data_IF_252686568377
#
_entry.id   IF_252686568377
#
_cell.length_a   1.000
_cell.length_b   1.000
_cell.length_c   1.000
_cell.angle_alpha   90.00
_cell.angle_beta   90.00
_cell.angle_gamma   90.00
#
_symmetry.space_group_name_H-M   'P 1'
#
loop_
_entity.id
_entity.type
_entity.pdbx_description
1 polymer ?
2 non-polymer ?
3 water ?
#
# COMPACT_ATOMS: atom_id res chain seq x y z
N UNK A 16 -20.44 9.37 11.19
CA UNK A 16 -19.19 9.31 10.43
C UNK A 16 -19.24 10.32 9.27
N UNK A 17 -20.45 10.58 8.79
CA UNK A 17 -20.65 11.04 7.40
C UNK A 17 -20.11 12.43 7.10
N UNK A 18 -20.01 13.27 8.12
CA UNK A 18 -19.54 14.62 7.94
C UNK A 18 -18.09 14.55 7.50
N UNK A 19 -17.29 13.73 8.18
CA UNK A 19 -15.86 13.86 8.03
C UNK A 19 -15.38 13.24 6.74
N UNK A 20 -16.07 13.57 5.67
CA UNK A 20 -15.57 13.24 4.35
C UNK A 20 -15.57 14.48 3.49
N UNK A 21 -16.76 15.01 3.25
CA UNK A 21 -16.82 16.23 2.46
C UNK A 21 -16.43 17.50 3.22
N UNK A 22 -16.35 17.49 4.56
CA UNK A 22 -16.07 18.71 5.33
C UNK A 22 -14.85 19.33 4.67
N UNK A 23 -14.03 18.46 4.09
CA UNK A 23 -13.05 18.87 3.10
C UNK A 23 -13.65 18.39 1.77
N UNK A 24 -13.48 19.14 0.70
CA UNK A 24 -14.25 18.81 -0.50
C UNK A 24 -13.61 17.65 -1.24
N UNK A 25 -13.62 16.49 -0.58
CA UNK A 25 -12.83 15.34 -1.00
C UNK A 25 -13.60 14.33 -1.83
N UNK A 26 -13.02 13.96 -2.97
CA UNK A 26 -13.53 12.88 -3.79
C UNK A 26 -12.85 11.58 -3.35
N UNK A 27 -13.50 10.81 -2.48
CA UNK A 27 -12.84 9.70 -1.82
C UNK A 27 -13.78 8.56 -1.40
N UNK A 28 -13.20 7.39 -1.19
CA UNK A 28 -13.94 6.22 -0.70
C UNK A 28 -13.11 5.46 0.34
N UNK A 29 -13.79 4.83 1.30
CA UNK A 29 -13.12 3.99 2.27
C UNK A 29 -13.74 2.60 2.25
N UNK A 30 -12.91 1.59 2.05
CA UNK A 30 -13.39 0.21 1.91
C UNK A 30 -12.90 -0.66 3.06
N UNK A 31 -13.80 -1.48 3.60
CA UNK A 31 -13.41 -2.44 4.63
C UNK A 31 -13.72 -3.84 4.16
N UNK A 32 -12.87 -4.79 4.54
CA UNK A 32 -13.07 -6.18 4.19
C UNK A 32 -12.82 -7.07 5.41
N UNK A 33 -13.75 -7.97 5.71
CA UNK A 33 -13.59 -8.86 6.85
C UNK A 33 -13.38 -10.30 6.44
N UNK A 34 -13.25 -10.52 5.12
CA UNK A 34 -13.09 -11.86 4.59
C UNK A 34 -14.39 -12.48 4.11
N UNK A 35 -15.49 -11.80 4.33
CA UNK A 35 -16.76 -12.17 3.70
C UNK A 35 -17.48 -10.97 3.10
N UNK A 36 -17.36 -9.82 3.75
CA UNK A 36 -18.13 -8.65 3.39
C UNK A 36 -17.29 -7.43 3.03
N UNK A 37 -17.63 -6.79 1.92
CA UNK A 37 -17.00 -5.56 1.49
C UNK A 37 -17.89 -4.38 1.87
N UNK A 38 -17.34 -3.39 2.57
CA UNK A 38 -18.13 -2.23 2.95
C UNK A 38 -17.53 -0.96 2.37
N UNK A 39 -18.39 -0.07 1.90
CA UNK A 39 -17.96 1.18 1.28
C UNK A 39 -18.49 2.40 2.01
N UNK A 40 -17.58 3.32 2.33
CA UNK A 40 -17.94 4.56 2.99
C UNK A 40 -17.37 5.73 2.20
N UNK A 41 -18.10 6.83 2.12
CA UNK A 41 -17.48 8.02 1.58
C UNK A 41 -18.33 8.91 0.69
N UNK A 42 -17.70 9.94 0.16
CA UNK A 42 -18.32 10.86 -0.78
C UNK A 42 -18.57 10.25 -2.16
N UNK A 43 -17.66 9.39 -2.61
CA UNK A 43 -17.75 8.85 -3.96
C UNK A 43 -17.48 7.35 -4.01
N UNK A 44 -18.53 6.57 -3.83
CA UNK A 44 -18.42 5.12 -3.67
C UNK A 44 -17.89 4.41 -4.91
N UNK A 45 -18.11 4.99 -6.08
CA UNK A 45 -17.74 4.34 -7.34
C UNK A 45 -16.23 4.28 -7.57
N UNK A 46 -15.48 5.01 -6.75
CA UNK A 46 -14.02 4.92 -6.77
C UNK A 46 -13.57 3.52 -6.40
N UNK A 47 -14.40 2.83 -5.62
CA UNK A 47 -14.05 1.52 -5.09
C UNK A 47 -13.88 0.51 -6.21
N UNK A 48 -14.71 0.61 -7.24
CA UNK A 48 -14.61 -0.31 -8.37
C UNK A 48 -13.86 0.34 -9.53
N UNK A 49 -13.16 1.44 -9.24
CA UNK A 49 -12.44 2.18 -10.26
C UNK A 49 -10.95 1.90 -10.12
N UNK A 50 -10.25 1.80 -11.24
CA UNK A 50 -8.85 1.40 -11.24
C UNK A 50 -7.93 2.60 -11.27
N UNK A 51 -6.86 2.52 -10.47
CA UNK A 51 -5.92 3.61 -10.35
C UNK A 51 -4.53 2.99 -10.26
N UNK A 52 -3.49 3.77 -10.55
CA UNK A 52 -2.15 3.26 -10.28
C UNK A 52 -2.02 3.06 -8.77
N UNK A 53 -1.33 1.99 -8.36
CA UNK A 53 -1.07 1.65 -6.97
C UNK A 53 -0.16 2.65 -6.29
N UNK A 54 0.74 3.23 -7.08
CA UNK A 54 1.81 4.07 -6.58
C UNK A 54 2.58 3.25 -5.55
N UNK A 55 2.94 3.89 -4.44
CA UNK A 55 3.80 3.25 -3.47
C UNK A 55 3.14 2.10 -2.70
N UNK A 56 1.83 1.92 -2.87
CA UNK A 56 1.18 0.75 -2.27
C UNK A 56 1.71 -0.52 -2.92
N UNK A 57 2.26 -0.36 -4.12
CA UNK A 57 2.79 -1.49 -4.87
C UNK A 57 4.02 -2.08 -4.18
N UNK A 58 4.60 -1.31 -3.26
CA UNK A 58 5.78 -1.75 -2.53
C UNK A 58 5.51 -3.05 -1.79
N UNK A 59 4.26 -3.25 -1.41
CA UNK A 59 3.85 -4.48 -0.72
C UNK A 59 4.07 -5.69 -1.62
N UNK A 60 3.59 -5.59 -2.85
CA UNK A 60 3.78 -6.63 -3.86
C UNK A 60 5.24 -6.77 -4.26
N UNK A 61 5.91 -5.63 -4.41
CA UNK A 61 7.28 -5.58 -4.86
C UNK A 61 8.18 -6.38 -3.92
N UNK A 62 8.01 -6.16 -2.62
CA UNK A 62 8.77 -6.88 -1.60
C UNK A 62 8.46 -8.35 -1.64
N UNK A 63 7.19 -8.70 -1.81
CA UNK A 63 6.76 -10.09 -1.81
C UNK A 63 7.43 -10.83 -2.94
N UNK A 64 7.40 -10.21 -4.11
CA UNK A 64 7.97 -10.80 -5.32
C UNK A 64 9.50 -10.93 -5.20
N UNK A 65 10.15 -9.90 -4.65
CA UNK A 65 11.59 -9.93 -4.47
C UNK A 65 12.06 -11.00 -3.49
N UNK A 66 11.37 -11.10 -2.36
CA UNK A 66 11.67 -12.06 -1.32
C UNK A 66 11.45 -13.50 -1.80
N UNK A 67 10.31 -13.70 -2.47
CA UNK A 67 9.91 -15.02 -2.94
C UNK A 67 10.90 -15.53 -3.98
N UNK A 68 11.41 -14.63 -4.79
CA UNK A 68 12.29 -14.99 -5.89
C UNK A 68 13.77 -14.80 -5.58
N UNK A 69 14.09 -14.63 -4.29
CA UNK A 69 15.46 -14.68 -3.79
C UNK A 69 16.32 -13.51 -4.25
N UNK A 70 15.67 -12.43 -4.68
CA UNK A 70 16.39 -11.25 -5.16
C UNK A 70 16.73 -10.27 -4.05
N UNK A 71 16.22 -10.51 -2.86
CA UNK A 71 16.47 -9.62 -1.72
C UNK A 71 16.13 -10.30 -0.40
N UNK A 72 16.59 -9.70 0.69
CA UNK A 72 16.31 -10.22 2.02
C UNK A 72 15.70 -9.13 2.90
N UNK A 73 15.08 -9.54 3.99
CA UNK A 73 14.55 -8.61 4.98
C UNK A 73 15.63 -7.92 5.80
N UNK A 74 16.84 -8.48 5.82
CA UNK A 74 17.94 -7.94 6.62
C UNK A 74 18.93 -7.08 5.83
N UNK A 75 18.90 -7.22 4.50
CA UNK A 75 19.89 -6.57 3.65
C UNK A 75 19.78 -5.06 3.65
N UNK A 76 20.93 -4.39 3.63
CA UNK A 76 20.93 -2.94 3.68
C UNK A 76 21.14 -2.34 2.30
N UNK A 77 20.17 -1.54 1.89
CA UNK A 77 20.25 -0.84 0.61
C UNK A 77 20.90 0.51 0.93
N UNK A 78 22.15 0.62 0.54
CA UNK A 78 22.98 1.78 0.82
C UNK A 78 22.73 2.94 -0.14
N UNK A 79 22.78 4.16 0.37
CA UNK A 79 22.60 5.35 -0.44
C UNK A 79 23.77 5.48 -1.44
N UNK A 80 23.47 5.88 -2.68
CA UNK A 80 24.51 6.03 -3.70
C UNK A 80 25.28 7.34 -3.56
N UNK A 81 24.86 8.18 -2.63
CA UNK A 81 25.50 9.47 -2.45
C UNK A 81 24.86 10.59 -3.23
N UNK A 82 23.94 10.25 -4.13
CA UNK A 82 23.29 11.28 -4.91
C UNK A 82 21.89 11.61 -4.37
N UNK A 83 21.59 12.91 -4.27
CA UNK A 83 20.38 13.41 -3.63
C UNK A 83 19.09 12.86 -4.22
N UNK A 84 18.18 12.48 -3.33
CA UNK A 84 16.91 11.91 -3.72
C UNK A 84 15.80 12.94 -3.52
N UNK A 85 14.57 12.52 -3.74
CA UNK A 85 13.42 13.41 -3.73
C UNK A 85 13.26 14.10 -2.37
N UNK A 86 13.52 13.35 -1.30
CA UNK A 86 13.51 13.89 0.05
C UNK A 86 14.88 13.67 0.68
N UNK A 87 15.35 14.65 1.45
CA UNK A 87 16.63 14.52 2.14
C UNK A 87 16.56 13.35 3.12
N UNK A 88 15.35 13.01 3.55
CA UNK A 88 15.12 11.89 4.44
C UNK A 88 15.56 10.57 3.83
N UNK A 89 15.50 10.50 2.50
CA UNK A 89 15.87 9.30 1.77
C UNK A 89 17.36 9.19 1.52
N UNK A 90 18.09 10.22 1.92
CA UNK A 90 19.54 10.27 1.70
C UNK A 90 20.26 9.47 2.78
N UNK A 91 19.90 8.20 2.89
CA UNK A 91 20.54 7.29 3.83
C UNK A 91 20.27 5.84 3.46
N UNK A 92 20.96 4.94 4.14
CA UNK A 92 20.76 3.51 3.94
C UNK A 92 19.43 3.04 4.53
N UNK A 93 18.83 2.07 3.86
CA UNK A 93 17.53 1.51 4.24
C UNK A 93 17.49 0.01 4.11
N UNK A 94 16.85 -0.65 5.07
CA UNK A 94 16.36 -2.00 4.82
C UNK A 94 15.08 -1.86 4.02
N UNK A 95 14.58 -2.96 3.48
CA UNK A 95 13.30 -2.94 2.79
C UNK A 95 12.18 -2.54 3.75
N UNK A 96 12.33 -2.93 5.02
CA UNK A 96 11.38 -2.55 6.04
C UNK A 96 11.37 -1.05 6.32
N UNK A 97 12.56 -0.47 6.49
CA UNK A 97 12.67 0.97 6.72
C UNK A 97 12.21 1.77 5.52
N UNK A 98 12.62 1.30 4.35
CA UNK A 98 12.25 1.90 3.08
C UNK A 98 10.76 1.80 2.84
N UNK A 99 10.14 0.74 3.37
CA UNK A 99 8.71 0.58 3.27
C UNK A 99 7.98 1.70 4.01
N UNK A 100 8.38 1.95 5.26
CA UNK A 100 7.77 2.98 6.09
C UNK A 100 8.04 4.41 5.65
N UNK A 101 9.21 4.64 5.07
CA UNK A 101 9.56 5.95 4.54
C UNK A 101 9.11 6.09 3.10
N UNK A 102 8.59 5.00 2.55
CA UNK A 102 8.15 4.94 1.16
C UNK A 102 9.28 5.38 0.23
N UNK A 103 10.45 4.80 0.43
CA UNK A 103 11.65 5.25 -0.26
C UNK A 103 11.68 4.64 -1.65
N UNK A 104 11.16 5.39 -2.63
CA UNK A 104 10.98 4.87 -3.97
C UNK A 104 12.28 4.36 -4.62
N UNK A 105 13.41 5.08 -4.43
CA UNK A 105 14.65 4.62 -5.09
C UNK A 105 15.13 3.24 -4.68
N UNK A 106 14.87 2.85 -3.44
CA UNK A 106 15.24 1.51 -2.97
C UNK A 106 14.44 0.43 -3.68
N UNK A 107 13.14 0.65 -3.79
CA UNK A 107 12.26 -0.30 -4.47
C UNK A 107 12.36 -0.30 -5.99
N UNK A 108 12.80 0.81 -6.56
CA UNK A 108 13.12 0.83 -7.97
C UNK A 108 14.29 -0.10 -8.21
N UNK A 109 15.25 -0.09 -7.30
CA UNK A 109 16.41 -0.96 -7.40
C UNK A 109 16.00 -2.43 -7.28
N UNK A 110 15.12 -2.70 -6.32
CA UNK A 110 14.63 -4.05 -6.11
C UNK A 110 13.96 -4.55 -7.37
N UNK A 111 13.17 -3.69 -7.99
CA UNK A 111 12.44 -4.06 -9.19
C UNK A 111 13.39 -4.39 -10.34
N UNK A 112 14.48 -3.64 -10.48
CA UNK A 112 15.45 -3.91 -11.52
C UNK A 112 16.16 -5.25 -11.31
N UNK A 113 16.37 -5.63 -10.05
CA UNK A 113 16.88 -6.96 -9.73
C UNK A 113 15.92 -8.02 -10.17
N UNK A 114 14.64 -7.73 -9.98
CA UNK A 114 13.59 -8.66 -10.35
C UNK A 114 13.54 -8.81 -11.86
N UNK A 115 13.33 -7.71 -12.56
CA UNK A 115 13.29 -7.75 -14.02
C UNK A 115 11.90 -7.72 -14.61
N UNK A 116 11.79 -7.21 -15.84
CA UNK A 116 10.57 -6.96 -16.63
C UNK A 116 9.81 -8.21 -17.02
N UNK A 117 10.50 -9.31 -17.28
CA UNK A 117 9.86 -10.59 -17.54
C UNK A 117 9.36 -11.26 -16.26
N UNK A 118 10.20 -11.32 -15.24
CA UNK A 118 9.82 -11.91 -13.97
C UNK A 118 8.72 -11.11 -13.27
N UNK A 119 8.84 -9.78 -13.27
CA UNK A 119 7.85 -8.95 -12.60
C UNK A 119 6.48 -9.09 -13.27
N UNK A 120 6.49 -9.14 -14.60
CA UNK A 120 5.25 -9.32 -15.36
C UNK A 120 4.61 -10.67 -15.10
N UNK A 121 5.43 -11.71 -15.04
CA UNK A 121 4.95 -13.07 -14.83
C UNK A 121 4.36 -13.22 -13.46
N UNK A 122 5.06 -12.68 -12.46
CA UNK A 122 4.64 -12.78 -11.08
C UNK A 122 3.34 -12.02 -10.81
N UNK A 123 3.22 -10.82 -11.38
CA UNK A 123 2.02 -10.02 -11.20
C UNK A 123 0.83 -10.70 -11.81
N UNK A 124 1.07 -11.32 -12.97
CA UNK A 124 0.04 -12.10 -13.62
C UNK A 124 -0.32 -13.33 -12.79
N UNK A 125 0.71 -13.93 -12.21
CA UNK A 125 0.53 -15.14 -11.42
C UNK A 125 -0.35 -14.89 -10.20
N UNK A 126 -0.15 -13.74 -9.57
CA UNK A 126 -0.89 -13.39 -8.37
C UNK A 126 -2.14 -12.55 -8.66
N UNK A 127 -2.39 -12.31 -9.95
CA UNK A 127 -3.55 -11.53 -10.37
C UNK A 127 -3.63 -10.13 -9.79
N UNK A 128 -2.53 -9.39 -9.84
CA UNK A 128 -2.51 -8.07 -9.22
C UNK A 128 -3.02 -7.02 -10.19
N UNK A 129 -4.17 -6.42 -9.86
CA UNK A 129 -4.74 -5.37 -10.68
C UNK A 129 -5.00 -5.84 -12.10
N UNK A 130 -4.61 -5.03 -13.07
CA UNK A 130 -4.82 -5.37 -14.47
C UNK A 130 -3.65 -6.18 -15.02
N UNK A 131 -2.64 -6.37 -14.19
CA UNK A 131 -1.48 -7.20 -14.48
C UNK A 131 -0.59 -6.67 -15.61
N UNK A 132 -0.65 -5.36 -15.87
CA UNK A 132 0.15 -4.74 -16.93
C UNK A 132 1.32 -3.93 -16.37
N UNK A 133 2.52 -4.19 -16.86
CA UNK A 133 3.65 -3.37 -16.44
C UNK A 133 4.36 -2.65 -17.59
N UNK A 134 4.29 -3.18 -18.80
CA UNK A 134 4.93 -2.53 -19.92
C UNK A 134 6.45 -2.62 -19.92
N UNK A 135 7.07 -1.71 -20.66
CA UNK A 135 8.52 -1.72 -20.91
C UNK A 135 9.41 -1.43 -19.69
N UNK A 136 9.03 -0.46 -18.86
CA UNK A 136 9.93 -0.02 -17.79
C UNK A 136 9.51 -0.57 -16.45
N UNK A 137 10.39 -1.42 -15.91
CA UNK A 137 10.18 -2.13 -14.66
C UNK A 137 10.25 -1.25 -13.41
N UNK A 138 10.91 -0.10 -13.49
CA UNK A 138 11.03 0.75 -12.31
C UNK A 138 10.12 1.97 -12.39
N UNK A 139 9.18 1.97 -13.34
CA UNK A 139 8.25 3.09 -13.44
C UNK A 139 6.77 2.69 -13.39
N UNK A 140 6.45 1.44 -13.68
CA UNK A 140 5.07 1.11 -14.06
C UNK A 140 4.04 1.43 -12.99
N UNK A 141 4.36 1.20 -11.72
CA UNK A 141 3.43 1.56 -10.65
C UNK A 141 3.29 3.06 -10.43
N UNK A 142 4.35 3.82 -10.74
CA UNK A 142 4.31 5.27 -10.63
C UNK A 142 3.57 6.03 -11.73
N UNK A 143 3.52 5.50 -12.95
CA UNK A 143 2.79 6.20 -14.01
C UNK A 143 1.87 5.29 -14.82
N UNK A 144 1.81 4.01 -14.49
CA UNK A 144 1.08 3.05 -15.29
C UNK A 144 1.98 2.19 -16.18
N UNK A 145 1.39 1.23 -16.90
CA UNK A 145 -0.06 1.08 -17.06
C UNK A 145 -0.68 0.22 -15.98
N UNK A 146 0.10 -0.16 -14.96
CA UNK A 146 -0.43 -0.99 -13.89
C UNK A 146 -1.50 -0.24 -13.13
N UNK A 147 -2.68 -0.83 -13.06
CA UNK A 147 -3.79 -0.24 -12.33
C UNK A 147 -4.49 -1.29 -11.47
N UNK A 148 -5.08 -0.84 -10.37
CA UNK A 148 -5.73 -1.73 -9.40
C UNK A 148 -6.84 -0.97 -8.68
N UNK A 149 -7.99 -1.62 -8.45
CA UNK A 149 -9.08 -0.98 -7.73
C UNK A 149 -8.86 -1.02 -6.22
N UNK A 150 -9.55 -0.15 -5.47
CA UNK A 150 -9.48 -0.19 -4.01
C UNK A 150 -9.98 -1.52 -3.45
N UNK A 151 -11.01 -2.10 -4.06
CA UNK A 151 -11.49 -3.39 -3.64
C UNK A 151 -10.42 -4.47 -3.86
N UNK A 152 -9.71 -4.38 -4.97
CA UNK A 152 -8.61 -5.30 -5.22
C UNK A 152 -7.52 -5.13 -4.17
N UNK A 153 -7.29 -3.88 -3.76
CA UNK A 153 -6.26 -3.59 -2.77
C UNK A 153 -6.61 -4.18 -1.40
N UNK A 154 -7.85 -4.00 -0.93
CA UNK A 154 -8.23 -4.53 0.38
C UNK A 154 -8.17 -6.04 0.42
N UNK A 155 -8.65 -6.69 -0.63
CA UNK A 155 -8.64 -8.14 -0.69
C UNK A 155 -7.21 -8.63 -0.65
N UNK A 156 -6.33 -7.91 -1.33
CA UNK A 156 -4.94 -8.30 -1.44
C UNK A 156 -4.24 -8.28 -0.09
N UNK A 157 -4.32 -7.15 0.61
CA UNK A 157 -3.72 -7.05 1.95
C UNK A 157 -4.41 -7.95 2.96
N UNK A 158 -5.72 -8.13 2.81
CA UNK A 158 -6.43 -9.02 3.71
C UNK A 158 -5.86 -10.42 3.58
N UNK A 159 -5.62 -10.81 2.33
CA UNK A 159 -5.04 -12.11 2.02
C UNK A 159 -3.63 -12.20 2.59
N UNK A 160 -2.91 -11.09 2.53
CA UNK A 160 -1.58 -11.01 3.08
C UNK A 160 -1.67 -11.24 4.59
N UNK A 161 -2.66 -10.61 5.18
CA UNK A 161 -2.89 -10.66 6.62
C UNK A 161 -3.10 -12.09 7.06
N UNK A 162 -3.81 -12.85 6.23
CA UNK A 162 -4.16 -14.23 6.56
C UNK A 162 -3.15 -15.22 6.03
N UNK A 163 -2.10 -14.72 5.39
CA UNK A 163 -1.10 -15.57 4.78
C UNK A 163 -1.67 -16.41 3.65
N UNK A 164 -2.67 -15.88 2.96
CA UNK A 164 -3.33 -16.64 1.89
C UNK A 164 -2.94 -16.24 0.47
N UNK A 165 -1.99 -15.33 0.33
CA UNK A 165 -1.51 -14.98 -0.99
C UNK A 165 -0.67 -16.11 -1.53
N UNK A 166 -0.44 -16.14 -2.85
CA UNK A 166 0.40 -17.18 -3.45
C UNK A 166 1.89 -16.90 -3.27
N UNK A 167 2.31 -16.78 -2.01
CA UNK A 167 3.71 -16.62 -1.69
C UNK A 167 4.04 -17.54 -0.54
N UNK A 168 5.33 -17.77 -0.31
CA UNK A 168 5.75 -18.59 0.81
C UNK A 168 5.31 -17.93 2.11
N UNK A 169 4.98 -18.75 3.12
CA UNK A 169 4.41 -18.22 4.36
C UNK A 169 5.38 -17.26 5.05
N UNK A 170 6.66 -17.61 5.02
CA UNK A 170 7.71 -16.79 5.61
C UNK A 170 7.87 -15.46 4.88
N UNK A 171 7.62 -15.46 3.58
CA UNK A 171 7.67 -14.25 2.80
C UNK A 171 6.54 -13.30 3.19
N UNK A 172 5.33 -13.84 3.31
CA UNK A 172 4.18 -13.03 3.67
C UNK A 172 4.31 -12.47 5.09
N UNK A 173 4.92 -13.25 5.97
CA UNK A 173 5.16 -12.80 7.32
C UNK A 173 6.15 -11.65 7.37
N UNK A 174 7.21 -11.77 6.59
CA UNK A 174 8.28 -10.78 6.60
C UNK A 174 7.77 -9.42 6.14
N UNK A 175 6.95 -9.44 5.10
CA UNK A 175 6.33 -8.22 4.58
C UNK A 175 5.32 -7.63 5.54
N UNK A 176 4.63 -8.49 6.27
CA UNK A 176 3.63 -8.06 7.23
C UNK A 176 4.32 -7.20 8.27
N UNK A 177 5.48 -7.67 8.71
CA UNK A 177 6.26 -6.97 9.71
C UNK A 177 6.76 -5.62 9.19
N UNK A 178 7.03 -5.55 7.89
CA UNK A 178 7.46 -4.31 7.27
C UNK A 178 6.38 -3.24 7.40
N UNK A 179 5.13 -3.70 7.43
CA UNK A 179 3.97 -2.84 7.38
C UNK A 179 3.50 -2.40 8.75
N UNK A 180 4.16 -2.90 9.78
CA UNK A 180 3.72 -2.70 11.14
C UNK A 180 3.88 -1.23 11.53
N UNK A 181 2.76 -0.57 11.78
CA UNK A 181 2.75 0.87 11.99
C UNK A 181 2.56 1.32 13.43
N UNK A 182 1.59 0.73 14.13
CA UNK A 182 1.32 1.15 15.48
C UNK A 182 0.59 0.07 16.27
N UNK A 183 0.83 0.05 17.58
CA UNK A 183 0.09 -0.82 18.46
C UNK A 183 -0.72 -0.01 19.46
N UNK A 184 -2.02 -0.27 19.50
CA UNK A 184 -2.85 0.30 20.54
C UNK A 184 -3.36 -0.81 21.41
N UNK A 185 -2.73 -0.94 22.58
CA UNK A 185 -3.09 -2.00 23.50
C UNK A 185 -2.84 -3.33 22.84
N UNK A 186 -3.93 -4.07 22.69
CA UNK A 186 -3.94 -5.42 22.13
C UNK A 186 -4.16 -5.40 20.62
N UNK A 187 -4.44 -4.22 20.08
CA UNK A 187 -4.66 -4.05 18.65
C UNK A 187 -3.45 -3.54 17.90
N UNK A 188 -3.28 -4.01 16.68
CA UNK A 188 -2.14 -3.63 15.84
C UNK A 188 -2.57 -3.07 14.50
N UNK A 189 -1.83 -2.06 14.04
CA UNK A 189 -2.12 -1.44 12.75
C UNK A 189 -1.00 -1.70 11.76
N UNK A 190 -1.40 -2.15 10.58
CA UNK A 190 -0.45 -2.38 9.49
C UNK A 190 -0.94 -1.58 8.29
N UNK A 191 -0.07 -0.78 7.70
CA UNK A 191 -0.53 0.09 6.63
C UNK A 191 0.56 0.55 5.66
N UNK A 192 0.14 0.92 4.46
CA UNK A 192 1.03 1.54 3.48
C UNK A 192 0.34 2.71 2.78
N UNK A 193 1.14 3.73 2.48
CA UNK A 193 0.67 4.94 1.83
C UNK A 193 1.04 4.97 0.35
N UNK A 194 0.25 5.68 -0.45
CA UNK A 194 0.61 5.92 -1.82
C UNK A 194 0.19 7.29 -2.30
N UNK A 195 1.07 7.93 -3.06
CA UNK A 195 0.73 9.18 -3.72
C UNK A 195 1.22 9.14 -5.16
N UNK A 196 0.29 9.00 -6.11
CA UNK A 196 0.65 8.97 -7.51
C UNK A 196 0.66 10.37 -8.06
N UNK A 197 1.79 11.06 -7.94
CA UNK A 197 1.94 12.40 -8.47
C UNK A 197 2.06 12.49 -9.99
N UNK A 198 2.63 11.45 -10.61
CA UNK A 198 3.02 11.53 -12.02
C UNK A 198 1.83 11.21 -12.93
N UNK A 199 0.63 11.26 -12.36
CA UNK A 199 -0.57 10.96 -13.12
C UNK A 199 -1.57 12.08 -12.97
N UNK A 200 -2.45 12.20 -13.96
CA UNK A 200 -3.48 13.21 -13.90
C UNK A 200 -4.84 12.52 -13.99
N UNK A 201 -5.69 12.70 -12.97
CA UNK A 201 -5.35 13.44 -11.74
C UNK A 201 -4.54 12.59 -10.77
N UNK A 202 -4.00 13.23 -9.74
CA UNK A 202 -3.28 12.51 -8.71
C UNK A 202 -4.23 11.67 -7.86
N UNK A 203 -3.72 10.56 -7.33
CA UNK A 203 -4.51 9.63 -6.55
C UNK A 203 -3.86 9.37 -5.19
N UNK A 204 -4.68 9.22 -4.15
CA UNK A 204 -4.18 9.03 -2.81
C UNK A 204 -4.65 7.73 -2.17
N UNK A 205 -3.70 7.01 -1.59
CA UNK A 205 -3.95 5.71 -0.99
C UNK A 205 -3.55 5.66 0.47
N UNK A 206 -4.39 5.07 1.30
CA UNK A 206 -3.90 4.50 2.55
C UNK A 206 -4.49 3.09 2.70
N UNK A 207 -3.61 2.10 2.77
CA UNK A 207 -4.03 0.70 2.66
C UNK A 207 -3.46 -0.14 3.80
N UNK A 208 -4.21 -1.13 4.27
CA UNK A 208 -3.72 -1.99 5.32
C UNK A 208 -4.78 -2.76 6.09
N UNK A 209 -4.43 -3.21 7.29
CA UNK A 209 -5.38 -3.93 8.12
C UNK A 209 -5.10 -3.76 9.61
N UNK A 210 -6.12 -4.03 10.42
CA UNK A 210 -5.94 -4.01 11.86
C UNK A 210 -6.13 -5.40 12.43
N UNK A 211 -5.15 -5.86 13.21
CA UNK A 211 -5.28 -7.10 13.95
C UNK A 211 -5.88 -6.78 15.30
N UNK A 212 -7.20 -6.90 15.37
CA UNK A 212 -7.91 -6.48 16.57
C UNK A 212 -7.66 -7.43 17.72
N UNK A 213 -7.94 -6.95 18.93
CA UNK A 213 -7.67 -7.67 20.16
C UNK A 213 -8.42 -8.99 20.23
N UNK A 214 -9.64 -9.00 19.70
CA UNK A 214 -10.50 -10.17 19.76
C UNK A 214 -10.01 -11.23 18.78
N UNK A 215 -9.00 -10.87 17.99
CA UNK A 215 -8.43 -11.77 17.00
C UNK A 215 -9.07 -11.61 15.63
N UNK A 216 -9.93 -10.61 15.50
CA UNK A 216 -10.61 -10.32 14.24
C UNK A 216 -9.73 -9.43 13.37
N UNK A 217 -9.65 -9.73 12.08
CA UNK A 217 -8.89 -8.87 11.18
C UNK A 217 -9.81 -8.04 10.33
N UNK A 218 -9.51 -6.76 10.22
CA UNK A 218 -10.25 -5.92 9.30
C UNK A 218 -9.30 -5.19 8.37
N UNK A 219 -9.52 -5.33 7.08
CA UNK A 219 -8.66 -4.74 6.08
C UNK A 219 -9.32 -3.47 5.59
N UNK A 220 -8.54 -2.47 5.23
CA UNK A 220 -9.11 -1.23 4.76
C UNK A 220 -8.36 -0.66 3.57
N UNK A 221 -9.05 0.19 2.82
CA UNK A 221 -8.40 1.00 1.82
C UNK A 221 -9.09 2.34 1.68
N UNK A 222 -8.29 3.38 1.77
CA UNK A 222 -8.70 4.73 1.45
C UNK A 222 -8.18 5.04 0.06
N UNK A 223 -9.07 5.50 -0.81
CA UNK A 223 -8.63 5.96 -2.11
C UNK A 223 -9.22 7.32 -2.41
N UNK A 224 -8.37 8.30 -2.66
CA UNK A 224 -8.84 9.66 -2.85
C UNK A 224 -8.11 10.41 -3.94
N UNK A 225 -8.80 11.38 -4.52
CA UNK A 225 -8.18 12.30 -5.44
C UNK A 225 -7.27 13.24 -4.67
N UNK A 226 -6.07 13.43 -5.19
CA UNK A 226 -5.10 14.31 -4.59
C UNK A 226 -5.03 15.63 -5.32
N UNK A 227 -5.41 16.69 -4.61
CA UNK A 227 -5.45 17.98 -5.27
C UNK A 227 -4.05 18.65 -5.25
N UNK A 228 -3.16 18.09 -6.04
CA UNK A 228 -1.79 18.54 -6.13
C UNK A 228 -1.15 18.39 -4.76
N UNK A 229 -0.49 19.45 -4.28
CA UNK A 229 0.28 19.39 -3.06
C UNK A 229 -0.41 19.72 -1.76
N UNK A 230 -1.42 18.94 -1.37
CA UNK A 230 -2.04 19.12 -0.08
C UNK A 230 -1.16 18.37 0.96
N UNK A 231 -1.51 18.44 2.24
CA UNK A 231 -0.67 17.87 3.32
C UNK A 231 -0.48 16.36 3.25
N UNK A 232 0.77 15.95 3.45
CA UNK A 232 1.19 14.57 3.34
C UNK A 232 0.47 13.67 4.32
N UNK A 233 0.16 14.21 5.50
CA UNK A 233 -0.36 13.41 6.59
C UNK A 233 -1.87 13.17 6.50
N UNK A 234 -2.51 13.80 5.52
CA UNK A 234 -3.97 13.80 5.46
C UNK A 234 -4.53 12.39 5.28
N UNK A 235 -3.88 11.61 4.42
CA UNK A 235 -4.39 10.29 4.08
C UNK A 235 -4.49 9.40 5.31
N UNK A 236 -3.42 9.37 6.07
CA UNK A 236 -3.39 8.59 7.30
C UNK A 236 -4.34 9.12 8.37
N UNK A 237 -4.42 10.45 8.51
CA UNK A 237 -5.26 11.04 9.54
C UNK A 237 -6.73 10.68 9.34
N UNK A 238 -7.17 10.73 8.08
CA UNK A 238 -8.54 10.38 7.73
C UNK A 238 -8.84 8.92 8.02
N UNK A 239 -7.90 8.06 7.65
CA UNK A 239 -8.08 6.64 7.82
C UNK A 239 -8.15 6.29 9.29
N UNK A 240 -7.31 6.92 10.11
CA UNK A 240 -7.34 6.68 11.54
C UNK A 240 -8.65 7.16 12.14
N UNK A 241 -9.13 8.30 11.65
CA UNK A 241 -10.40 8.86 12.09
C UNK A 241 -11.56 7.95 11.74
N UNK A 242 -11.58 7.51 10.49
CA UNK A 242 -12.60 6.59 10.01
C UNK A 242 -12.52 5.27 10.77
N UNK A 243 -11.30 4.83 11.05
CA UNK A 243 -11.10 3.58 11.77
C UNK A 243 -11.64 3.68 13.18
N UNK A 244 -11.45 4.85 13.79
CA UNK A 244 -12.00 5.13 15.11
C UNK A 244 -13.52 5.19 15.08
N UNK A 245 -14.05 5.87 14.08
CA UNK A 245 -15.49 6.01 13.92
C UNK A 245 -16.19 4.69 13.66
N UNK A 246 -15.44 3.76 13.08
CA UNK A 246 -15.98 2.46 12.74
C UNK A 246 -15.82 1.49 13.91
N UNK A 247 -15.01 1.86 14.88
CA UNK A 247 -14.77 0.99 16.02
C UNK A 247 -13.74 -0.10 15.75
N UNK A 248 -13.12 -0.04 14.58
CA UNK A 248 -12.03 -0.95 14.24
C UNK A 248 -10.74 -0.69 15.02
N UNK A 249 -10.31 0.57 15.04
CA UNK A 249 -9.05 0.95 15.68
C UNK A 249 -9.22 2.23 16.48
N UNK A 250 -9.83 2.10 17.65
CA UNK A 250 -10.13 3.24 18.51
C UNK A 250 -8.89 4.04 18.85
N UNK A 251 -9.06 5.34 19.02
CA UNK A 251 -7.98 6.17 19.52
C UNK A 251 -7.62 5.69 20.91
N UNK A 252 -6.34 5.55 21.19
CA UNK A 252 -5.91 5.20 22.52
C UNK A 252 -6.07 6.41 23.45
X LIG B 1 3.92 8.31 11.13
X LIG B 1 3.60 9.69 11.49
X LIG B 1 3.92 8.18 9.67
X LIG B 1 5.23 7.97 11.66
X LIG B 1 2.92 7.42 11.70
#
# INVERSE_FOLDING_TARGET
>A
MNHKVHHHHHHIEGRVQALFNEISADAVFVTYDGQNIKKYGTHLDRAKTAYIPASTFKIANALIGLENHKATSTEIFKWDGKPRFFKAWDKDFTLGEAMQASTVPVYQELARRIGPSLMQSELQRIGYGNMQIGTEVDQFWLKGPLTITPIQEVKFVYDLAQGQLPFKPEVQQQVKEMLYVERRGENRLYAKSGWGMAVDPQVGWYVGFVEKADGQVVAFALNMQMKAGDDIALRKQLSLDVLDKLGVFHYL
>B hetero
1 SO4 S O1 O2 O3 O4
#
